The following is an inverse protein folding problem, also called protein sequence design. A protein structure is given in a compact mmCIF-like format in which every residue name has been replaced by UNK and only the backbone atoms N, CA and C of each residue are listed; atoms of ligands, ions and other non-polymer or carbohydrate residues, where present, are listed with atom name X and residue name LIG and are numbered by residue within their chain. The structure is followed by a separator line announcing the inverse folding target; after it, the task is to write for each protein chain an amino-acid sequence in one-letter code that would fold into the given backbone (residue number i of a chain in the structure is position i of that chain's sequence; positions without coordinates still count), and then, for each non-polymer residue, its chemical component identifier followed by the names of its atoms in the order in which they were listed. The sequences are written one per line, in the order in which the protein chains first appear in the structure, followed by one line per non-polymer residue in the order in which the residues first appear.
data_IF_429198876470
#
_entry.id   IF_429198876470
#
_cell.length_a   1.000
_cell.length_b   1.000
_cell.length_c   1.000
_cell.angle_alpha   90.00
_cell.angle_beta   90.00
_cell.angle_gamma   90.00
#
_symmetry.space_group_name_H-M   'P 1'
#
loop_
_entity.id
_entity.type
_entity.pdbx_description
1 polymer ?
#
# COMPACT_ATOMS: atom_id res chain seq x y z
N UNK A 1 3.22 -17.64 -1.67
CA UNK A 1 2.99 -18.79 -0.63
C UNK A 1 1.94 -17.72 0.04
N UNK A 2 0.56 -18.13 -0.22
CA UNK A 2 -0.72 -17.91 0.66
C UNK A 2 -1.18 -18.46 1.60
N UNK A 3 -1.39 -17.35 3.03
CA UNK A 3 -1.56 -18.14 4.30
C UNK A 3 -3.03 -17.46 3.94
N UNK A 4 -4.09 -18.31 4.76
CA UNK A 4 -5.46 -18.27 4.79
C UNK A 4 -5.72 -17.82 5.93
N UNK A 5 -6.58 -16.14 5.68
CA UNK A 5 -7.07 -16.09 7.36
C UNK A 5 -8.41 -15.13 6.87
N UNK A 6 -8.75 -14.76 8.06
CA UNK A 6 -10.20 -13.82 7.58
C UNK A 6 -9.62 -12.50 7.00
N UNK A 7 -9.02 -12.16 7.01
CA UNK A 7 -7.92 -10.58 7.19
C UNK A 7 -7.52 -10.49 5.40
N UNK A 8 -6.56 -12.07 4.84
CA UNK A 8 -6.36 -11.97 3.49
C UNK A 8 -7.37 -12.28 2.39
N UNK A 9 -8.40 -13.30 2.85
CA UNK A 9 -9.59 -13.32 1.77
C UNK A 9 -10.86 -12.24 1.78
N UNK A 10 -10.68 -11.04 2.71
CA UNK A 10 -11.31 -9.97 3.16
C UNK A 10 -10.47 -8.83 1.96
N UNK A 11 -9.34 -9.27 2.10
CA UNK A 11 -8.67 -8.14 1.34
C UNK A 11 -7.85 -8.51 0.02
N UNK A 12 -8.33 -9.58 -0.31
CA UNK A 12 -7.55 -10.35 -1.58
C UNK A 12 -5.97 -10.55 -1.71
N UNK A 13 -5.19 -10.66 -0.72
CA UNK A 13 -3.99 -10.64 -0.40
C UNK A 13 -3.09 -11.66 0.30
N UNK A 14 -2.36 -12.17 -0.26
CA UNK A 14 -1.49 -13.40 -0.25
C UNK A 14 -0.67 -13.55 1.58
N UNK A 15 -0.44 -12.90 1.96
CA UNK A 15 0.08 -12.96 3.11
C UNK A 15 -0.54 -11.73 4.16
N UNK A 16 -0.97 -12.28 5.72
CA UNK A 16 -2.08 -11.68 6.19
C UNK A 16 -1.34 -10.30 7.02
N UNK A 17 -0.15 -9.51 6.45
CA UNK A 17 0.86 -8.84 6.54
C UNK A 17 0.19 -7.31 5.87
N UNK A 18 -0.17 -5.79 7.29
CA UNK A 18 -0.05 -4.91 6.98
C UNK A 18 1.35 -4.15 6.86
N UNK A 19 2.06 -3.32 6.10
CA UNK A 19 2.96 -2.44 5.70
C UNK A 19 2.22 -0.98 6.83
N UNK A 20 2.37 -1.09 7.58
CA UNK A 20 1.98 0.11 8.75
C UNK A 20 2.55 1.52 7.92
N UNK A 21 1.51 2.12 7.92
CA UNK A 21 1.89 3.79 7.74
C UNK A 21 2.85 4.67 8.49
N UNK A 22 4.20 4.65 8.07
CA UNK A 22 5.16 5.07 8.45
C UNK A 22 5.43 6.90 7.91
N UNK A 23 4.71 7.78 8.52
CA UNK A 23 5.42 9.35 8.51
C UNK A 23 6.61 9.93 8.04
N UNK A 24 6.23 10.46 6.83
CA UNK A 24 7.72 10.55 5.70
C UNK A 24 8.62 9.78 5.08
N UNK A 25 8.21 8.25 5.67
CA UNK A 25 9.13 6.98 4.96
C UNK A 25 8.39 6.15 4.47
N UNK A 26 7.15 5.60 4.36
CA UNK A 26 6.37 4.85 3.24
C UNK A 26 5.86 5.85 2.34
N UNK A 27 6.67 5.92 1.40
CA UNK A 27 5.79 6.50 -0.18
C UNK A 27 6.01 5.27 -1.10
N UNK A 28 5.96 5.90 -2.42
CA UNK A 28 5.27 4.68 -3.51
C UNK A 28 6.32 3.39 -3.77
N UNK A 29 7.25 3.31 -3.67
CA UNK A 29 8.95 2.45 -3.45
C UNK A 29 8.13 1.57 -2.31
N UNK A 30 7.71 2.00 -1.05
CA UNK A 30 7.90 1.25 0.48
C UNK A 30 6.59 0.62 -0.55
N UNK A 31 5.36 1.48 -0.79
CA UNK A 31 3.73 0.57 -0.84
C UNK A 31 3.67 -0.48 -1.85
N UNK A 32 4.49 -0.03 -3.21
CA UNK A 32 4.45 -0.73 -4.29
C UNK A 32 5.01 -2.29 -3.46
N UNK A 33 6.35 -1.87 -3.31
CA UNK A 33 7.42 -3.68 -2.88
C UNK A 33 6.58 -4.35 -1.71
N UNK A 34 5.54 -3.50 -0.81
CA UNK A 34 4.80 -4.45 0.26
C UNK A 34 3.80 -5.37 -0.62
N UNK A 35 3.12 -3.92 -1.53
CA UNK A 35 1.52 -5.13 -2.37
C UNK A 35 2.55 -6.26 -2.99
N UNK A 36 2.92 -5.68 -4.09
CA UNK A 36 3.83 -6.96 -4.71
C UNK A 36 4.77 -8.13 -4.02
N UNK A 37 4.56 -8.10 -2.69
CA UNK A 37 5.37 -8.97 -2.12
C UNK A 37 4.15 -9.80 -1.40
N UNK A 38 2.75 -9.73 -1.61
CA UNK A 38 1.52 -10.13 -1.46
C UNK A 38 0.97 -9.75 -0.07
N UNK A 39 1.25 -8.79 0.70
CA UNK A 39 0.54 -7.67 1.93
C UNK A 39 -0.62 -6.60 1.12
N UNK A 40 -0.09 -5.73 2.11
CA UNK A 40 -1.02 -4.31 1.65
C UNK A 40 0.46 -3.44 2.25
N UNK A 41 0.63 -2.80 1.18
CA UNK A 41 1.71 -1.26 1.47
C UNK A 41 0.50 0.39 1.86
N UNK A 42 1.20 0.36 3.11
CA UNK A 42 0.10 1.79 3.52
C UNK A 42 1.30 3.02 3.20
N UNK A 43 0.54 3.94 3.05
CA UNK A 43 1.10 5.27 3.65
C UNK A 43 0.51 6.22 3.96
N UNK A 44 0.48 7.13 5.04
CA UNK A 44 -0.15 8.39 5.34
C UNK A 44 -0.75 9.28 5.15
N UNK A 45 -1.64 9.68 4.64
CA UNK A 45 -2.21 11.00 3.54
C UNK A 45 -1.27 12.15 4.21
N UNK A 46 -1.15 12.34 5.07
CA UNK A 46 -0.24 13.46 5.85
C UNK A 46 1.42 13.84 4.89
N UNK A 47 1.51 12.82 4.05
CA UNK A 47 3.25 12.97 3.67
C UNK A 47 3.10 13.68 2.60
N UNK A 48 2.04 13.67 1.80
CA UNK A 48 1.23 15.02 0.50
C UNK A 48 1.57 15.76 1.51
N UNK A 49 1.34 17.36 1.44
CA UNK A 49 0.76 18.44 1.57
C UNK A 49 -0.27 19.12 1.16
N UNK A 50 -0.22 18.85 0.06
CA UNK A 50 -1.41 18.74 -0.83
C UNK A 50 -2.21 17.77 -1.44
N UNK A 51 -3.87 17.82 -1.65
CA UNK A 51 -4.66 17.11 -2.44
C UNK A 51 -3.93 16.87 -4.13
N UNK A 52 -3.45 17.62 -4.69
CA UNK A 52 -2.91 17.46 -5.94
C UNK A 52 -1.91 16.55 -5.26
N UNK A 53 -0.98 17.08 -4.44
CA UNK A 53 0.41 15.84 -4.23
C UNK A 53 0.02 14.45 -3.70
N UNK A 54 -0.72 14.20 -3.30
CA UNK A 54 -1.73 13.52 -2.47
C UNK A 54 -2.15 12.07 -3.92
N UNK A 55 -3.04 12.88 -4.65
CA UNK A 55 -3.46 12.27 -6.06
C UNK A 55 -2.57 12.07 -7.29
N UNK A 56 -0.86 12.20 -7.11
CA UNK A 56 0.11 12.38 -7.96
C UNK A 56 0.72 10.94 -7.29
N UNK A 57 0.87 11.46 -5.96
CA UNK A 57 1.74 9.36 -4.83
C UNK A 57 0.69 8.49 -5.38
N UNK A 58 -0.64 8.77 -5.50
CA UNK A 58 -1.36 7.51 -5.63
C UNK A 58 -1.35 7.26 -7.53
N UNK A 59 -1.33 8.09 -7.98
CA UNK A 59 -1.60 7.89 -9.25
C UNK A 59 -0.15 7.14 -9.80
N UNK A 60 1.36 7.23 -9.14
CA UNK A 60 2.44 6.97 -9.40
C UNK A 60 2.08 5.31 -8.93
N UNK A 61 1.81 5.12 -7.58
CA UNK A 61 1.25 3.96 -6.81
C UNK A 61 0.78 3.24 -7.65
N UNK A 62 -0.60 3.06 -7.82
CA UNK A 62 -1.55 2.58 -9.28
C UNK A 62 -0.92 2.61 -10.57
N UNK A 63 0.00 3.02 -11.15
CA UNK A 63 0.78 2.85 -12.52
C UNK A 63 1.57 1.55 -11.90
N UNK A 64 2.13 1.59 -10.83
CA UNK A 64 3.01 0.40 -10.96
C UNK A 64 2.49 -0.79 -10.23
N UNK A 65 1.75 -0.77 -9.58
CA UNK A 65 0.83 -1.91 -8.44
C UNK A 65 -0.75 -1.99 -9.08
N UNK A 66 -0.98 -3.01 -9.63
CA UNK A 66 -2.73 -3.23 -9.10
C UNK A 66 -3.17 -3.93 -7.80
N UNK A 67 -1.96 -4.19 -7.19
CA UNK A 67 -2.53 -5.20 -5.89
C UNK A 67 -2.99 -3.66 -5.05
N UNK A 68 -3.98 -4.30 -4.06
CA UNK A 68 -4.45 -3.41 -2.48
C UNK A 68 -3.31 -2.52 -1.97
N UNK A 69 -3.82 -1.40 -1.85
CA UNK A 69 -2.90 -0.38 -1.02
C UNK A 69 -3.93 0.03 0.15
N UNK A 70 -3.24 0.64 1.15
CA UNK A 70 -3.86 1.36 2.29
C UNK A 70 -3.15 3.01 2.06
N UNK A 71 -4.14 3.54 2.62
CA UNK A 71 -3.68 5.19 3.10
C UNK A 71 -4.34 5.43 4.01
#
# INVERSE_FOLDING_TARGET
MRIPTRISEMLGIDLPILGAPMFLVSYPDLVVAVSEAGGIGCFPALNYRSVEQLRDGLQEIRYRTKKPIGV
#
